data_IF_307423341884
#
_entry.id   IF_307423341884
#
_cell.length_a   1.000
_cell.length_b   1.000
_cell.length_c   1.000
_cell.angle_alpha   90.00
_cell.angle_beta   90.00
_cell.angle_gamma   90.00
#
_symmetry.space_group_name_H-M   'P 1'
#
loop_
_entity.id
_entity.type
_entity.pdbx_description
1 polymer ?
#
# COMPACT_ATOMS: atom_id res chain seq x y z
N UNK A 1 -33.34 76.98 19.74
CA UNK A 1 -32.00 77.58 18.79
C UNK A 1 -30.98 76.92 19.81
N UNK A 2 -30.03 75.97 19.50
CA UNK A 2 -29.04 75.47 19.42
C UNK A 2 -28.35 75.86 21.05
N UNK A 3 -28.01 74.60 21.94
CA UNK A 3 -26.27 74.32 22.43
C UNK A 3 -26.96 72.89 22.67
N UNK A 4 -25.48 72.37 21.80
CA UNK A 4 -24.95 70.71 22.88
C UNK A 4 -24.83 70.73 23.96
N UNK A 5 -25.60 69.81 25.09
CA UNK A 5 -24.68 69.03 25.74
C UNK A 5 -24.61 67.58 26.08
N UNK A 6 -23.15 67.00 25.99
CA UNK A 6 -22.84 65.98 26.38
C UNK A 6 -23.37 64.93 27.91
N UNK A 7 -23.40 63.71 28.07
CA UNK A 7 -23.48 63.04 29.45
C UNK A 7 -23.58 61.76 28.26
N UNK A 8 -22.43 60.78 29.32
CA UNK A 8 -22.05 59.86 29.66
C UNK A 8 -23.26 58.86 29.50
N UNK A 9 -23.59 57.53 28.66
CA UNK A 9 -23.82 56.05 29.61
C UNK A 9 -23.09 55.16 28.72
N UNK A 10 -22.27 54.66 29.23
CA UNK A 10 -21.93 52.83 28.49
C UNK A 10 -22.90 52.02 28.99
N UNK A 11 -23.18 51.05 27.94
CA UNK A 11 -24.36 50.19 27.71
C UNK A 11 -23.22 48.82 27.08
N UNK A 12 -22.93 48.02 27.71
CA UNK A 12 -22.44 47.04 27.69
C UNK A 12 -23.61 46.22 27.47
N UNK A 13 -23.51 45.98 25.72
CA UNK A 13 -24.28 44.68 24.91
C UNK A 13 -23.18 43.25 24.67
N UNK A 14 -23.76 42.35 25.68
CA UNK A 14 -23.20 41.47 26.02
C UNK A 14 -24.31 40.51 24.45
N UNK A 15 -23.40 40.32 23.55
CA UNK A 15 -23.98 39.46 22.53
C UNK A 15 -23.84 37.80 22.68
N UNK A 16 -24.93 37.21 23.42
CA UNK A 16 -24.51 35.96 24.05
C UNK A 16 -25.21 35.51 22.50
N UNK A 17 -23.58 34.63 22.28
CA UNK A 17 -23.76 33.67 20.89
C UNK A 17 -24.00 32.56 21.39
N UNK A 18 -24.87 32.12 21.60
CA UNK A 18 -25.26 30.43 21.86
C UNK A 18 -24.79 29.77 20.93
N UNK A 19 -23.95 29.09 20.85
CA UNK A 19 -23.37 27.99 20.37
C UNK A 19 -24.22 26.44 20.33
N UNK A 20 -24.92 26.60 19.60
CA UNK A 20 -25.58 25.41 19.71
C UNK A 20 -24.66 24.05 19.34
N UNK A 21 -23.85 23.73 20.11
CA UNK A 21 -22.69 22.45 19.52
C UNK A 21 -23.59 21.30 19.23
N UNK A 22 -24.09 21.29 18.22
CA UNK A 22 -25.19 19.87 17.52
C UNK A 22 -23.69 18.98 18.07
N UNK A 23 -24.32 18.12 19.57
CA UNK A 23 -23.07 17.04 19.73
C UNK A 23 -23.64 15.60 18.58
N UNK A 24 -23.20 15.83 17.35
CA UNK A 24 -23.23 14.76 16.36
C UNK A 24 -22.43 13.81 16.94
N UNK A 25 -23.35 12.49 17.29
CA UNK A 25 -22.69 10.96 17.19
C UNK A 25 -21.77 11.14 16.38
N UNK A 26 -20.75 10.41 16.68
CA UNK A 26 -19.17 10.13 15.65
C UNK A 26 -20.01 9.10 15.34
N UNK A 27 -19.38 9.20 13.74
CA UNK A 27 -19.62 8.34 12.94
C UNK A 27 -19.48 6.55 13.34
N UNK A 28 -18.78 6.65 14.20
CA UNK A 28 -18.69 5.07 14.57
C UNK A 28 -19.12 4.52 15.35
N UNK A 29 -20.57 5.31 15.80
CA UNK A 29 -21.54 4.93 16.79
C UNK A 29 -22.89 5.42 16.38
N UNK A 30 -23.02 5.95 14.93
CA UNK A 30 -24.17 5.63 13.98
C UNK A 30 -24.83 4.50 13.46
N UNK A 31 -25.70 4.10 13.88
CA UNK A 31 -25.56 2.17 13.04
C UNK A 31 -25.45 2.36 11.90
N UNK A 32 -25.25 1.43 11.15
CA UNK A 32 -25.64 1.56 9.88
C UNK A 32 -26.77 1.02 8.79
N UNK A 33 -26.87 1.81 8.20
CA UNK A 33 -28.12 1.61 7.45
C UNK A 33 -28.31 0.59 6.45
N UNK A 34 -27.22 -0.29 6.07
CA UNK A 34 -27.31 -1.39 4.96
C UNK A 34 -28.17 -2.74 5.89
N UNK A 35 -28.77 -3.03 5.38
CA UNK A 35 -29.42 -4.10 5.49
C UNK A 35 -29.40 -5.40 4.57
N UNK A 36 -29.41 -6.47 5.17
CA UNK A 36 -29.17 -8.00 4.70
C UNK A 36 -30.52 -8.71 3.57
N UNK A 37 -30.74 -9.04 2.75
CA UNK A 37 -29.12 -9.14 1.80
C UNK A 37 -28.70 -8.26 0.61
N UNK A 38 -28.98 -7.07 1.06
CA UNK A 38 -28.96 -5.89 0.26
C UNK A 38 -29.64 -6.13 -1.19
N UNK A 39 -29.00 -5.92 -2.72
CA UNK A 39 -29.46 -5.94 -3.48
C UNK A 39 -28.70 -6.77 -5.01
N UNK A 40 -28.71 -7.09 -5.75
CA UNK A 40 -28.39 -7.59 -6.91
C UNK A 40 -26.81 -7.12 -7.00
N UNK A 41 -27.12 -5.45 -7.28
CA UNK A 41 -25.87 -4.72 -7.86
C UNK A 41 -24.70 -4.38 -6.23
N UNK A 42 -25.79 -4.49 -5.11
CA UNK A 42 -24.84 -4.21 -3.58
C UNK A 42 -25.91 -5.28 -2.83
N UNK A 43 -24.96 -6.90 -2.78
CA UNK A 43 -25.22 -7.19 -1.41
C UNK A 43 -24.43 -7.03 -0.45
N UNK A 44 -25.45 -7.30 0.70
CA UNK A 44 -25.14 -6.66 2.53
C UNK A 44 -25.05 -8.63 3.02
N UNK A 45 -23.75 -8.64 3.58
CA UNK A 45 -24.13 -10.24 4.75
C UNK A 45 -24.66 -9.73 5.44
N UNK A 46 -25.22 -10.60 5.95
CA UNK A 46 -26.21 -10.41 7.54
C UNK A 46 -24.97 -11.03 8.37
N UNK A 47 -25.54 -10.72 9.65
CA UNK A 47 -24.60 -10.83 11.27
C UNK A 47 -24.18 -12.55 11.03
N UNK A 48 -25.32 -13.32 10.42
CA UNK A 48 -24.58 -14.61 10.97
C UNK A 48 -22.87 -14.91 9.54
N UNK A 49 -23.94 -15.02 8.27
CA UNK A 49 -22.64 -14.83 7.06
C UNK A 49 -21.51 -14.07 7.50
N UNK A 50 -21.19 -12.72 8.35
CA UNK A 50 -20.02 -11.74 8.32
C UNK A 50 -19.50 -12.54 9.54
N UNK A 51 -19.73 -13.54 10.39
CA UNK A 51 -19.08 -14.14 11.28
C UNK A 51 -17.81 -15.26 10.37
N UNK A 52 -18.17 -15.48 9.20
CA UNK A 52 -17.05 -16.23 8.36
C UNK A 52 -15.82 -15.12 7.49
N UNK A 53 -16.31 -13.97 7.90
CA UNK A 53 -15.26 -13.00 7.37
C UNK A 53 -14.81 -12.23 8.73
N UNK A 54 -13.70 -12.51 9.37
CA UNK A 54 -13.58 -12.24 10.46
C UNK A 54 -11.59 -12.23 10.05
N UNK A 55 -11.13 -10.96 10.94
CA UNK A 55 -9.24 -10.82 10.58
C UNK A 55 -8.46 -12.90 10.55
N UNK A 56 -9.14 -13.64 11.90
CA UNK A 56 -8.48 -14.94 12.18
C UNK A 56 -9.43 -15.95 10.57
N UNK A 57 -10.01 -15.22 9.82
CA UNK A 57 -10.21 -16.44 8.74
C UNK A 57 -9.60 -16.34 7.55
N UNK A 58 -9.69 -14.66 7.64
CA UNK A 58 -8.55 -14.85 6.48
C UNK A 58 -7.01 -14.79 6.48
N UNK A 59 -6.53 -15.12 7.94
CA UNK A 59 -5.24 -15.11 8.19
C UNK A 59 -5.12 -16.95 8.49
N UNK A 60 -6.40 -17.56 8.07
CA UNK A 60 -5.97 -18.93 8.39
C UNK A 60 -5.11 -19.90 7.50
N UNK A 61 -4.39 -20.71 7.75
CA UNK A 61 -3.20 -21.08 7.11
C UNK A 61 -4.18 -22.71 5.92
N UNK A 62 -3.51 -22.25 4.95
CA UNK A 62 -3.95 -23.42 3.99
C UNK A 62 -3.64 -24.94 4.87
N UNK A 63 -2.49 -25.17 5.78
CA UNK A 63 -2.50 -26.52 5.99
C UNK A 63 -3.24 -26.93 7.46
N UNK A 64 -4.10 -28.26 7.00
CA UNK A 64 -5.07 -28.63 7.86
C UNK A 64 -4.50 -28.34 9.47
N UNK A 65 -5.50 -27.67 10.45
CA UNK A 65 -4.77 -27.79 11.89
C UNK A 65 -4.40 -26.87 12.67
N UNK A 66 -3.72 -25.68 11.75
CA UNK A 66 -2.70 -25.15 11.84
C UNK A 66 -3.17 -23.92 12.33
N UNK A 67 -3.55 -23.28 13.52
CA UNK A 67 -3.91 -21.65 14.02
C UNK A 67 -3.70 -20.78 13.15
N UNK A 68 -4.74 -20.14 12.78
CA UNK A 68 -4.39 -18.49 11.96
C UNK A 68 -3.45 -17.95 12.31
N UNK A 69 -3.13 -16.68 11.92
CA UNK A 69 -1.86 -15.95 11.92
C UNK A 69 -2.61 -14.94 12.89
N UNK A 70 -2.19 -14.64 14.08
CA UNK A 70 -2.15 -13.36 14.61
C UNK A 70 -1.08 -13.00 15.34
N UNK A 71 -0.53 -11.72 14.39
CA UNK A 71 0.30 -10.86 14.82
C UNK A 71 0.52 -10.33 15.96
N UNK A 72 1.76 -10.02 16.39
CA UNK A 72 1.75 -9.13 17.92
C UNK A 72 2.14 -7.71 16.59
N UNK A 73 2.21 -6.40 17.13
CA UNK A 73 2.24 -5.16 16.71
C UNK A 73 3.53 -5.48 16.60
N UNK A 74 4.81 -4.53 15.34
CA UNK A 74 5.86 -3.92 15.13
C UNK A 74 6.29 -3.03 16.65
N UNK A 75 7.51 -4.36 16.69
CA UNK A 75 8.46 -3.41 17.90
C UNK A 75 9.60 -2.94 17.40
N UNK A 76 10.61 -1.85 17.54
CA UNK A 76 11.43 -1.62 17.08
C UNK A 76 12.38 -1.72 18.47
N UNK A 77 13.59 -2.16 17.81
CA UNK A 77 14.95 -2.31 18.80
C UNK A 77 15.53 -1.02 19.28
N UNK A 78 16.13 -0.77 20.48
CA UNK A 78 17.07 0.22 21.14
C UNK A 78 17.92 1.20 19.97
N UNK A 79 18.29 -0.24 19.47
CA UNK A 79 19.45 -0.13 17.81
C UNK A 79 18.74 -0.64 16.94
N UNK A 80 18.89 -0.29 15.69
CA UNK A 80 19.07 -1.13 14.07
C UNK A 80 20.13 -1.67 14.19
N UNK A 81 19.82 -3.12 13.27
CA UNK A 81 21.12 -3.36 12.63
C UNK A 81 21.92 -2.45 11.38
N UNK A 82 20.89 -1.84 10.55
CA UNK A 82 21.53 -0.85 9.97
C UNK A 82 20.69 0.03 9.55
N UNK A 83 21.58 1.81 9.69
CA UNK A 83 20.72 2.99 9.12
C UNK A 83 21.08 3.63 7.84
N UNK A 84 20.11 4.05 7.06
CA UNK A 84 20.43 4.71 5.75
C UNK A 84 20.06 5.48 6.14
N UNK A 85 20.91 6.59 5.51
CA UNK A 85 20.70 8.04 5.44
C UNK A 85 21.61 8.73 4.68
N UNK A 86 22.02 10.05 5.15
CA UNK A 86 22.75 10.63 3.94
C UNK A 86 24.52 10.37 4.85
N UNK A 87 25.20 10.55 3.38
CA UNK A 87 26.83 10.36 3.82
C UNK A 87 27.31 10.97 4.70
N UNK A 88 28.19 10.37 5.72
CA UNK A 88 28.81 11.89 6.18
C UNK A 88 28.11 11.66 7.90
N UNK A 89 26.94 11.53 8.16
CA UNK A 89 25.61 11.80 9.30
C UNK A 89 26.07 10.85 9.96
N UNK A 90 26.92 11.03 11.68
CA UNK A 90 27.04 9.63 12.63
C UNK A 90 26.06 8.84 12.52
N UNK A 91 26.38 7.20 12.67
CA UNK A 91 25.80 6.24 12.16
C UNK A 91 24.89 6.03 11.45
N UNK A 92 25.32 6.07 10.11
CA UNK A 92 24.66 6.16 9.10
C UNK A 92 25.81 5.62 8.52
N UNK A 93 24.98 4.00 7.88
CA UNK A 93 25.97 2.45 7.67
C UNK A 93 25.93 2.59 6.25
N UNK A 94 24.34 2.98 5.44
CA UNK A 94 24.01 3.03 4.39
C UNK A 94 23.69 3.94 3.30
N UNK A 95 23.88 4.38 2.35
CA UNK A 95 23.33 5.65 1.67
C UNK A 95 22.29 4.98 0.69
N UNK A 96 22.35 3.84 0.50
CA UNK A 96 20.87 3.54 -0.51
C UNK A 96 20.11 2.37 0.74
N UNK A 97 18.52 2.60 0.74
CA UNK A 97 17.79 1.02 1.03
C UNK A 97 18.35 -0.15 0.60
N UNK A 98 18.86 -0.47 -0.93
CA UNK A 98 19.24 -1.53 -0.93
C UNK A 98 20.11 -2.32 -0.68
N UNK A 99 21.47 -1.09 -0.28
CA UNK A 99 22.44 -1.75 0.05
C UNK A 99 21.71 -2.03 1.21
N UNK A 100 22.00 -1.48 2.27
CA UNK A 100 20.81 -2.04 3.38
C UNK A 100 20.42 -3.69 3.55
N UNK A 101 19.45 -3.46 2.70
CA UNK A 101 18.93 -4.45 2.28
C UNK A 101 20.10 -6.09 1.64
N UNK A 102 20.60 -5.51 0.96
CA UNK A 102 21.47 -6.72 0.47
C UNK A 102 22.36 -7.03 1.86
N UNK A 103 22.71 -5.84 2.60
CA UNK A 103 23.57 -6.18 3.66
C UNK A 103 23.10 -7.21 4.62
N UNK A 104 21.71 -6.74 4.95
CA UNK A 104 20.98 -8.05 5.62
C UNK A 104 20.92 -9.16 5.46
N UNK A 105 20.65 -9.03 4.00
CA UNK A 105 20.18 -10.65 3.31
C UNK A 105 21.86 -11.37 3.26
N UNK A 106 22.73 -11.04 3.10
CA UNK A 106 24.17 -11.64 3.04
C UNK A 106 24.60 -12.12 4.69
N UNK A 107 24.03 -11.78 5.76
CA UNK A 107 24.34 -12.57 6.89
C UNK A 107 23.33 -13.62 7.45
N UNK A 108 22.06 -13.43 5.97
CA UNK A 108 21.92 -15.19 6.20
C UNK A 108 21.18 -15.93 7.83
N UNK A 109 20.67 -15.15 8.39
CA UNK A 109 20.21 -15.43 9.66
C UNK A 109 18.66 -15.50 9.81
N UNK A 110 18.31 -16.52 10.65
CA UNK A 110 16.67 -16.70 10.95
C UNK A 110 16.68 -15.60 11.92
N UNK A 111 17.11 -14.33 12.89
CA UNK A 111 16.81 -13.47 13.22
C UNK A 111 15.93 -12.46 12.72
N UNK A 112 14.89 -11.87 12.77
CA UNK A 112 14.78 -10.39 12.07
C UNK A 112 15.69 -9.44 12.04
N UNK A 113 16.07 -8.60 11.12
CA UNK A 113 17.08 -7.83 10.76
C UNK A 113 16.37 -6.28 10.70
N UNK A 114 16.40 -5.27 11.12
CA UNK A 114 15.93 -3.94 11.12
C UNK A 114 16.99 -2.74 10.43
N UNK A 115 16.13 -2.26 9.47
CA UNK A 115 17.03 -1.22 8.73
C UNK A 115 16.13 0.16 9.37
N UNK A 116 16.64 0.89 9.89
CA UNK A 116 16.34 2.48 10.10
C UNK A 116 16.84 3.01 8.88
N UNK A 117 15.69 4.42 8.24
CA UNK A 117 15.78 5.30 7.71
C UNK A 117 15.62 6.33 8.19
N UNK A 118 16.44 7.28 7.38
CA UNK A 118 16.66 9.02 8.26
C UNK A 118 15.56 9.49 7.53
N UNK A 119 14.73 10.84 7.56
CA UNK A 119 14.07 11.52 6.98
C UNK A 119 14.93 11.73 5.07
N UNK A 120 14.24 11.96 4.63
CA UNK A 120 15.08 12.01 3.19
C UNK A 120 14.34 11.21 1.80
N UNK A 121 14.79 11.59 1.13
CA UNK A 121 13.96 11.26 -0.32
C UNK A 121 14.74 10.22 -1.02
N UNK A 122 14.33 9.28 -1.07
CA UNK A 122 15.30 7.71 -1.69
C UNK A 122 14.74 7.45 -3.28
N UNK A 123 15.43 7.94 -4.09
CA UNK A 123 15.23 7.31 -5.22
C UNK A 123 15.85 6.31 -5.53
N UNK A 124 14.42 5.50 -6.41
CA UNK A 124 15.27 4.16 -7.05
C UNK A 124 14.20 2.94 -6.65
N UNK A 125 14.62 1.79 -6.61
CA UNK A 125 13.71 0.50 -6.86
C UNK A 125 14.40 0.30 -5.04
N UNK A 126 13.61 -1.11 -4.63
CA UNK A 126 13.39 -1.70 -3.62
C UNK A 126 13.31 -2.68 -3.91
N UNK A 127 14.30 -4.22 -3.96
CA UNK A 127 14.33 -5.61 -3.74
C UNK A 127 14.48 -6.04 -2.71
N UNK A 128 13.42 -6.78 -2.09
CA UNK A 128 13.59 -7.74 -0.67
C UNK A 128 13.51 -8.93 -1.01
N UNK A 129 14.19 -9.63 -1.30
CA UNK A 129 14.13 -11.29 -1.66
C UNK A 129 13.52 -12.06 -0.27
N UNK A 130 13.19 -13.03 -0.72
CA UNK A 130 12.85 -14.25 -0.27
C UNK A 130 14.06 -15.13 0.84
N UNK A 131 13.76 -15.01 1.99
CA UNK A 131 15.45 -15.28 3.22
C UNK A 131 14.60 -15.82 4.14
N UNK A 132 15.41 -16.78 4.71
CA UNK A 132 14.99 -17.80 6.14
C UNK A 132 14.57 -16.99 6.97
N UNK A 133 15.24 -15.42 7.54
CA UNK A 133 15.11 -14.42 8.06
C UNK A 133 14.11 -13.14 7.60
N UNK A 134 13.11 -12.11 8.73
CA UNK A 134 13.02 -11.67 8.18
C UNK A 134 13.09 -9.90 8.31
N UNK A 135 12.45 -8.90 8.05
CA UNK A 135 13.10 -7.62 7.78
C UNK A 135 11.81 -6.95 8.40
N UNK A 136 12.76 -5.84 9.04
CA UNK A 136 11.71 -4.65 8.87
C UNK A 136 12.52 -3.72 8.70
N UNK A 137 11.65 -2.77 8.11
CA UNK A 137 12.26 -1.16 7.13
C UNK A 137 11.52 -0.03 7.89
N UNK A 138 12.08 0.58 8.64
CA UNK A 138 11.36 1.73 9.32
C UNK A 138 11.70 3.01 8.94
N UNK A 139 10.97 4.19 8.98
CA UNK A 139 10.86 5.57 8.78
C UNK A 139 11.52 6.08 10.43
N UNK A 140 12.31 7.53 10.28
CA UNK A 140 12.63 7.83 11.45
C UNK A 140 11.83 8.94 11.65
N UNK A 141 11.74 9.52 10.61
CA UNK A 141 10.97 10.92 11.00
C UNK A 141 9.39 11.00 11.69
N UNK A 142 8.95 12.00 11.82
CA UNK A 142 7.44 12.38 12.50
C UNK A 142 6.54 11.58 11.88
N UNK A 143 6.50 11.55 10.79
CA UNK A 143 5.27 11.36 9.96
C UNK A 143 5.89 10.72 8.44
N UNK A 144 5.27 9.64 8.35
CA UNK A 144 5.41 8.70 7.30
C UNK A 144 6.03 9.49 5.78
N UNK A 145 5.87 10.95 5.73
CA UNK A 145 5.87 11.35 4.34
C UNK A 145 7.14 12.30 4.67
N UNK A 146 7.94 11.99 6.16
CA UNK A 146 9.12 12.24 5.79
C UNK A 146 10.05 11.33 5.28
N UNK A 147 9.96 10.12 5.04
CA UNK A 147 10.84 8.96 4.25
C UNK A 147 9.90 8.72 2.87
N UNK A 148 10.84 9.50 2.04
CA UNK A 148 9.83 8.83 0.70
C UNK A 148 10.82 7.80 -0.30
N UNK A 149 10.37 7.03 -0.55
CA UNK A 149 10.95 5.38 -1.59
C UNK A 149 10.08 5.88 -2.51
N UNK A 150 10.85 6.34 -3.40
CA UNK A 150 10.10 6.66 -5.38
C UNK A 150 10.57 6.33 -6.40
N UNK A 151 9.92 5.82 -7.17
CA UNK A 151 10.49 5.39 -8.34
C UNK A 151 9.76 5.88 -9.58
N UNK A 152 9.70 6.17 -11.17
CA UNK A 152 8.62 5.73 -11.94
C UNK A 152 8.56 4.70 -12.48
N UNK A 153 7.94 3.77 -12.66
CA UNK A 153 7.97 2.58 -13.34
C UNK A 153 6.59 2.31 -14.06
N UNK A 154 6.89 2.20 -15.51
CA UNK A 154 5.49 2.07 -16.19
C UNK A 154 5.61 0.96 -16.79
N UNK A 155 4.65 -0.04 -16.28
CA UNK A 155 4.81 -1.73 -17.09
C UNK A 155 4.63 -1.31 -18.47
N UNK A 156 3.49 -0.16 -19.28
CA UNK A 156 4.20 -0.08 -20.53
C UNK A 156 5.45 0.26 -21.23
N UNK A 157 6.27 0.44 -20.40
CA UNK A 157 7.73 0.68 -20.50
C UNK A 157 8.57 -0.11 -21.02
N UNK A 158 9.69 -0.01 -22.38
CA UNK A 158 10.37 -0.75 -22.98
C UNK A 158 10.58 -1.27 -22.23
N UNK A 159 11.20 -2.81 -21.81
CA UNK A 159 12.27 -3.43 -21.24
C UNK A 159 13.73 -2.96 -21.06
N UNK A 160 14.09 -2.41 -22.48
CA UNK A 160 15.79 -1.56 -22.73
C UNK A 160 15.41 -0.93 -21.66
N UNK A 161 14.47 0.61 -21.08
CA UNK A 161 14.25 1.85 -20.54
C UNK A 161 14.15 1.10 -18.75
N UNK A 162 13.59 0.12 -18.87
CA UNK A 162 13.22 -0.47 -17.80
C UNK A 162 14.28 -0.96 -16.99
N UNK A 163 15.36 -1.67 -17.71
CA UNK A 163 16.64 -1.68 -17.72
C UNK A 163 17.55 -0.48 -16.95
N UNK A 164 17.64 0.20 -17.95
CA UNK A 164 18.46 1.53 -17.87
C UNK A 164 18.02 2.22 -16.68
N UNK A 165 16.70 2.46 -16.07
CA UNK A 165 16.82 2.80 -14.98
C UNK A 165 16.50 2.67 -14.19
N UNK A 166 16.47 0.87 -13.56
CA UNK A 166 16.22 0.07 -12.42
C UNK A 166 17.35 -0.16 -12.33
N UNK A 167 18.38 -0.26 -12.93
CA UNK A 167 19.88 -1.10 -12.51
C UNK A 167 21.22 0.12 -13.21
N UNK A 168 21.01 1.76 -12.31
CA UNK A 168 21.91 2.85 -12.68
C UNK A 168 23.61 1.73 -11.80
N UNK A 169 24.40 1.86 -12.50
CA UNK A 169 25.48 1.41 -11.82
C UNK A 169 25.95 0.35 -11.53
N UNK A 170 25.43 -0.42 -12.17
CA UNK A 170 25.17 -2.33 -11.39
C UNK A 170 24.48 -2.93 -10.29
N UNK A 171 23.44 -1.79 -9.79
CA UNK A 171 22.72 -1.88 -8.36
C UNK A 171 22.53 -3.04 -8.13
N UNK A 172 22.13 -3.93 -9.55
CA UNK A 172 21.67 -5.63 -9.27
C UNK A 172 22.61 -6.23 -10.38
N UNK A 173 23.43 -7.19 -9.36
CA UNK A 173 24.35 -8.12 -10.39
C UNK A 173 24.13 -9.26 -10.04
N UNK A 174 24.62 -10.24 -10.54
CA UNK A 174 25.23 -12.04 -10.34
C UNK A 174 26.06 -12.03 -8.97
N UNK A 175 25.36 -12.68 -8.22
CA UNK A 175 25.85 -13.05 -6.76
C UNK A 175 25.04 -11.71 -5.38
N UNK A 176 24.70 -11.22 -6.17
CA UNK A 176 23.85 -9.56 -5.02
C UNK A 176 22.54 -10.30 -4.71
N UNK A 177 22.20 -10.75 -3.60
CA UNK A 177 20.37 -10.97 -2.95
C UNK A 177 19.75 -10.96 -3.93
N UNK A 178 19.17 -9.80 -4.79
CA UNK A 178 18.15 -9.54 -5.36
C UNK A 178 18.37 -10.08 -7.06
N UNK A 179 19.34 -10.48 -7.43
CA UNK A 179 19.44 -10.81 -8.58
C UNK A 179 18.58 -11.68 -9.10
N UNK A 180 18.28 -12.34 -8.61
CA UNK A 180 17.01 -13.09 -9.49
C UNK A 180 15.47 -12.55 -9.72
N UNK A 181 15.29 -11.64 -8.50
CA UNK A 181 14.29 -10.36 -9.07
C UNK A 181 14.50 -10.08 -10.14
N UNK A 182 15.33 -9.28 -10.13
CA UNK A 182 15.67 -8.09 -11.19
C UNK A 182 15.97 -8.61 -12.49
N UNK A 183 16.39 -9.91 -12.22
CA UNK A 183 16.74 -11.41 -13.87
C UNK A 183 15.58 -11.55 -13.60
N UNK A 184 14.25 -11.46 -13.50
CA UNK A 184 12.76 -12.52 -14.00
C UNK A 184 12.20 -11.03 -14.86
N UNK A 185 12.87 -9.93 -14.62
CA UNK A 185 12.64 -8.72 -15.52
C UNK A 185 13.26 -8.51 -16.46
N UNK A 186 14.72 -8.05 -16.38
CA UNK A 186 15.11 -7.78 -17.23
C UNK A 186 15.48 -8.87 -18.54
N UNK A 187 15.26 -9.91 -18.33
CA UNK A 187 15.30 -11.36 -18.77
C UNK A 187 13.90 -11.43 -20.01
N UNK A 188 12.93 -10.46 -20.08
CA UNK A 188 12.12 -10.54 -20.54
C UNK A 188 12.33 -10.13 -21.89
N UNK A 189 11.46 -11.14 -22.79
CA UNK A 189 11.54 -10.54 -24.42
C UNK A 189 10.41 -9.51 -25.23
N UNK A 190 9.42 -9.52 -24.01
CA UNK A 190 7.93 -8.91 -24.75
C UNK A 190 8.61 -7.09 -24.84
N UNK A 191 7.71 -6.86 -25.30
CA UNK A 191 7.48 -5.10 -25.95
C UNK A 191 7.74 -4.48 -24.98
N UNK A 192 6.58 -4.86 -23.32
CA UNK A 192 6.56 -3.97 -22.19
C UNK A 192 7.44 -4.78 -21.19
N UNK A 193 7.75 -4.32 -20.12
CA UNK A 193 7.64 -5.00 -19.11
C UNK A 193 7.26 -5.45 -17.62
N UNK A 194 5.67 -4.80 -18.06
CA UNK A 194 4.09 -5.12 -17.44
C UNK A 194 3.94 -4.73 -16.07
N UNK A 195 2.72 -5.29 -15.97
CA UNK A 195 2.88 -4.71 -14.41
C UNK A 195 3.36 -5.79 -13.16
N UNK A 196 3.73 -6.98 -13.47
CA UNK A 196 4.82 -7.84 -12.65
C UNK A 196 6.06 -7.15 -12.13
N UNK A 197 6.68 -6.08 -12.97
CA UNK A 197 7.69 -5.29 -12.94
C UNK A 197 7.73 -4.12 -12.58
N UNK A 198 7.03 -3.56 -12.80
CA UNK A 198 6.24 -2.15 -12.52
C UNK A 198 6.55 -1.38 -10.66
N UNK A 199 7.35 -2.12 -9.87
CA UNK A 199 7.09 -2.10 -8.66
C UNK A 199 8.40 -1.26 -8.12
N UNK A 200 8.37 0.01 -7.47
CA UNK A 200 8.93 0.65 -7.08
C UNK A 200 9.62 -0.13 -5.51
N UNK A 201 8.74 -0.79 -4.53
CA UNK A 201 9.04 -1.20 -3.83
C UNK A 201 8.47 -3.00 -4.23
N UNK A 202 9.55 -3.76 -4.34
CA UNK A 202 8.97 -5.41 -4.40
C UNK A 202 9.59 -6.14 -3.40
N UNK A 203 8.56 -6.95 -2.11
CA UNK A 203 9.77 -8.17 -1.62
C UNK A 203 8.77 -9.41 -1.70
N UNK A 204 9.59 -10.41 -1.79
CA UNK A 204 9.25 -11.45 -1.30
C UNK A 204 9.52 -11.91 -0.05
N UNK A 205 9.84 -11.49 0.96
CA UNK A 205 10.05 -11.46 2.64
C UNK A 205 9.26 -11.77 3.30
N UNK A 206 9.02 -13.44 3.84
CA UNK A 206 8.34 -13.75 4.39
C UNK A 206 8.14 -12.02 6.00
N UNK A 207 7.65 -12.71 6.58
CA UNK A 207 7.71 -11.35 7.83
C UNK A 207 7.97 -10.15 7.67
N UNK A 208 8.20 -9.47 6.17
CA UNK A 208 8.06 -8.46 5.93
C UNK A 208 7.46 -7.35 6.89
N UNK A 209 8.06 -6.41 7.75
CA UNK A 209 7.41 -5.01 7.99
C UNK A 209 7.93 -4.23 7.65
N UNK A 210 6.89 -3.20 7.20
CA UNK A 210 7.39 -2.26 6.60
C UNK A 210 6.65 -0.78 7.86
N UNK A 211 7.27 0.06 8.27
CA UNK A 211 6.70 1.18 9.37
C UNK A 211 6.97 2.30 8.94
N UNK A 212 6.29 3.50 9.37
CA UNK A 212 6.47 5.22 9.07
C UNK A 212 7.26 5.46 8.24
N UNK A 213 7.26 5.08 6.92
CA UNK A 213 7.60 5.54 5.89
C UNK A 213 6.41 5.99 4.42
N UNK A 214 6.65 6.59 3.79
CA UNK A 214 6.21 6.37 2.26
C UNK A 214 6.78 5.95 0.88
N UNK A 215 5.96 5.16 0.49
CA UNK A 215 6.74 4.26 -0.96
C UNK A 215 5.82 4.68 -1.94
N UNK A 216 6.08 5.36 -3.08
CA UNK A 216 5.50 6.00 -4.10
C UNK A 216 6.03 5.33 -5.79
N UNK A 217 5.20 5.12 -6.68
CA UNK A 217 5.12 5.06 -7.82
C UNK A 217 5.23 6.38 -8.09
N UNK A 218 6.57 6.90 -8.55
CA UNK A 218 6.10 8.47 -8.76
C UNK A 218 6.09 8.56 -10.67
N UNK A 219 5.35 7.91 -11.13
CA UNK A 219 5.03 8.34 -12.60
C UNK A 219 3.57 9.01 -12.77
N UNK A 220 2.37 8.86 -11.43
CA UNK A 220 1.62 9.86 -11.67
C UNK A 220 1.29 10.30 -12.54
N UNK A 221 0.87 11.54 -12.71
CA UNK A 221 -0.09 12.49 -13.84
C UNK A 221 1.26 12.57 -15.17
N UNK A 222 1.73 11.80 -15.19
CA UNK A 222 2.85 12.07 -16.28
C UNK A 222 2.60 11.66 -17.63
N UNK A 223 1.18 10.66 -17.83
CA UNK A 223 1.27 10.19 -18.76
C UNK A 223 -0.44 10.41 -18.77
N UNK A 224 -1.33 9.81 -19.90
CA UNK A 224 -2.51 9.90 -20.12
C UNK A 224 -3.41 8.65 -18.94
N UNK A 225 -4.51 9.13 -19.48
CA UNK A 225 -5.96 8.50 -19.01
C UNK A 225 -6.06 6.51 -19.21
N UNK A 226 -4.99 6.42 -19.94
CA UNK A 226 -5.06 4.73 -20.86
C UNK A 226 -4.49 4.02 -19.80
N UNK A 227 -4.05 3.17 -20.14
CA UNK A 227 -3.50 1.42 -19.40
C UNK A 227 -2.09 1.88 -19.16
N UNK A 228 -1.67 2.30 -17.49
CA UNK A 228 -0.66 2.75 -17.07
C UNK A 228 0.42 1.84 -15.95
N UNK A 229 -0.16 0.52 -16.09
CA UNK A 229 -0.01 -0.20 -14.51
C UNK A 229 1.08 -0.02 -14.38
N UNK A 230 1.52 0.65 -12.73
CA UNK A 230 2.75 1.72 -12.12
C UNK A 230 3.03 1.47 -10.34
N UNK A 231 2.76 -0.06 -10.23
CA UNK A 231 3.16 0.06 -8.78
C UNK A 231 3.67 0.55 -8.10
N UNK A 232 3.69 0.85 -7.01
CA UNK A 232 4.43 2.01 -5.92
C UNK A 232 4.87 0.31 -4.69
N UNK A 233 4.00 -0.55 -4.32
CA UNK A 233 4.24 -2.03 -3.43
C UNK A 233 3.65 -2.59 -3.70
N UNK A 234 4.79 -4.43 -3.97
CA UNK A 234 4.25 -4.76 -4.38
C UNK A 234 5.20 -6.11 -3.28
N UNK A 235 3.87 -6.62 -2.48
CA UNK A 235 4.50 -8.31 -1.58
C UNK A 235 3.80 -8.94 -2.34
N UNK A 236 5.07 -9.92 -2.17
CA UNK A 236 4.63 -11.51 -2.11
C UNK A 236 4.79 -12.23 -1.11
N UNK A 237 5.72 -11.59 0.32
CA UNK A 237 5.75 -12.65 0.94
C UNK A 237 4.27 -13.11 2.06
N UNK A 238 4.62 -13.91 2.77
CA UNK A 238 3.36 -14.62 4.11
C UNK A 238 3.41 -13.65 5.11
N UNK A 239 2.52 -13.21 5.97
CA UNK A 239 2.64 -13.12 7.56
C UNK A 239 3.25 -11.61 7.14
N UNK A 240 2.78 -10.60 6.33
CA UNK A 240 3.46 -9.22 6.40
C UNK A 240 2.96 -8.42 7.05
N UNK A 241 3.46 -7.34 8.03
CA UNK A 241 2.78 -6.36 8.45
C UNK A 241 2.92 -5.03 7.91
N UNK A 242 2.47 -3.96 7.32
CA UNK A 242 2.49 -2.71 7.08
C UNK A 242 1.81 -1.77 7.44
N UNK A 243 2.54 -0.99 8.85
CA UNK A 243 1.88 -0.11 9.56
C UNK A 243 2.12 1.45 9.70
N UNK A 244 1.58 2.10 9.50
CA UNK A 244 1.44 4.03 9.15
C UNK A 244 2.37 4.11 8.01
N UNK A 245 2.07 3.66 7.32
CA UNK A 245 3.05 3.87 5.70
C UNK A 245 1.64 4.72 4.77
N UNK A 246 2.11 5.31 3.63
CA UNK A 246 1.91 5.90 2.96
C UNK A 246 1.99 5.10 1.40
N UNK A 247 1.02 4.52 0.64
CA UNK A 247 1.24 4.11 -0.93
C UNK A 247 0.46 4.68 -1.60
N UNK A 248 1.07 5.24 -2.27
CA UNK A 248 0.68 6.40 -3.63
C UNK A 248 1.17 5.70 -5.07
N UNK A 249 0.49 6.28 -5.87
CA UNK A 249 0.49 5.73 -6.95
C UNK A 249 -1.12 6.62 -7.75
N UNK A 250 -1.45 5.54 -9.03
CA UNK A 250 -2.24 5.83 -9.54
C UNK A 250 -2.93 4.37 -9.85
N UNK A 251 -2.45 3.88 -10.76
CA UNK A 251 -3.16 2.51 -11.46
C UNK A 251 -1.91 1.59 -10.84
N UNK A 252 -2.76 0.48 -10.21
CA UNK A 252 -2.22 -0.84 -9.68
C UNK A 252 -1.07 -0.28 -8.26
N UNK A 253 -1.75 0.78 -7.30
CA UNK A 253 -0.62 1.21 -6.36
C UNK A 253 -0.29 -0.07 -5.26
N UNK A 254 -1.26 -0.35 -5.05
CA UNK A 254 -0.38 -1.61 -3.84
C UNK A 254 -1.02 -2.95 -4.73
N UNK A 255 0.01 -3.55 -4.72
CA UNK A 255 -0.05 -5.03 -5.46
C UNK A 255 0.54 -6.33 -4.86
N UNK A 256 -0.18 -6.71 -3.93
CA UNK A 256 -0.29 -8.59 -3.22
C UNK A 256 -0.05 -9.82 -4.77
N UNK A 257 0.64 -10.27 -4.02
CA UNK A 257 0.83 -11.92 -4.98
C UNK A 257 1.40 -13.20 -4.52
N UNK A 258 0.82 -13.90 -5.28
CA UNK A 258 0.79 -15.52 -3.99
C UNK A 258 2.76 -16.17 -4.89
N UNK A 259 2.86 -15.14 -5.79
CA UNK A 259 4.48 -15.50 -6.72
C UNK A 259 5.17 -15.84 -5.33
N UNK A 260 6.01 -17.00 -6.20
CA UNK A 260 7.39 -17.79 -5.45
C UNK A 260 8.26 -16.85 -6.47
N UNK A 261 9.60 -17.37 -6.96
CA UNK A 261 10.77 -17.02 -7.17
C UNK A 261 10.83 -16.58 -8.65
N UNK A 262 9.92 -17.06 -9.20
CA UNK A 262 9.84 -17.16 -10.60
C UNK A 262 8.79 -15.79 -11.36
N UNK A 263 8.43 -15.15 -10.66
CA UNK A 263 7.52 -14.12 -10.54
C UNK A 263 6.02 -13.94 -11.31
N UNK A 264 5.25 -15.00 -11.03
CA UNK A 264 3.96 -15.76 -11.32
C UNK A 264 3.36 -15.86 -10.34
N UNK A 265 2.34 -15.68 -10.70
CA UNK A 265 1.14 -15.67 -10.22
C UNK A 265 0.92 -17.56 -9.88
N UNK A 266 0.77 -18.15 -8.62
CA UNK A 266 0.03 -19.28 -8.00
C UNK A 266 -1.46 -19.75 -8.02
N UNK A 267 -1.12 -21.02 -8.15
CA UNK A 267 -2.57 -21.77 -7.39
C UNK A 267 -2.58 -22.54 -6.12
N UNK A 268 -1.58 -22.56 -5.68
CA UNK A 268 -1.00 -23.53 -4.37
C UNK A 268 -0.85 -22.99 -3.18
N UNK A 269 -0.61 -21.32 -3.36
CA UNK A 269 0.45 -20.65 -2.01
C UNK A 269 -0.90 -19.50 -1.57
N UNK A 270 -1.40 -18.97 -0.31
CA UNK A 270 -1.95 -17.97 0.02
C UNK A 270 -0.97 -17.35 1.22
N UNK A 271 -0.49 -15.64 0.50
CA UNK A 271 0.25 -15.08 1.35
C UNK A 271 -0.57 -14.09 2.06
N UNK A 272 -0.35 -14.26 3.57
CA UNK A 272 -1.21 -13.10 4.27
C UNK A 272 -0.08 -11.90 4.89
N UNK A 273 -1.42 -11.00 4.21
CA UNK A 273 -0.64 -9.36 4.85
C UNK A 273 -1.64 -8.68 5.48
N UNK A 274 -0.80 -8.09 6.92
CA UNK A 274 -1.38 -7.12 7.51
C UNK A 274 -1.32 -5.46 7.63
N UNK A 275 -2.42 -4.58 6.55
CA UNK A 275 -2.36 -3.35 6.64
C UNK A 275 -2.99 -2.83 7.41
N UNK A 276 -2.20 -1.55 8.38
CA UNK A 276 -2.69 -0.96 9.92
C UNK A 276 -2.57 0.53 9.65
N UNK A 277 -2.96 1.61 10.03
CA UNK A 277 -2.86 2.81 10.15
C UNK A 277 -2.65 3.62 9.13
N UNK A 278 -2.79 2.98 7.76
CA UNK A 278 -2.25 3.11 6.54
C UNK A 278 -2.87 4.51 5.74
N UNK A 279 -2.39 4.89 4.93
CA UNK A 279 -3.21 5.10 3.52
C UNK A 279 -2.65 5.22 1.93
N UNK A 280 -3.47 4.85 1.76
CA UNK A 280 -3.58 4.30 -0.08
C UNK A 280 -4.10 4.79 -0.85
N UNK A 281 -3.26 5.60 -1.64
CA UNK A 281 -3.44 6.69 -3.24
C UNK A 281 -3.90 6.00 -4.46
N UNK A 282 -4.64 6.15 -4.97
CA UNK A 282 -4.76 5.65 -6.53
C UNK A 282 -6.10 5.92 -7.08
N UNK A 283 -6.09 5.49 -8.59
CA UNK A 283 -7.35 5.82 -9.21
C UNK A 283 -8.09 4.33 -9.90
N UNK A 284 -7.34 3.67 -10.74
CA UNK A 284 -7.45 2.24 -11.61
C UNK A 284 -7.35 1.38 -11.06
N UNK A 285 -7.63 0.32 -10.11
CA UNK A 285 -7.30 -1.32 -9.41
C UNK A 285 -6.05 -1.04 -8.82
N UNK A 286 -6.87 0.18 -7.38
CA UNK A 286 -5.41 0.98 -6.40
C UNK A 286 -4.76 -0.45 -5.81
N UNK A 287 -5.98 -1.02 -5.17
CA UNK A 287 -5.22 -2.52 -4.46
C UNK A 287 -5.34 -3.92 -5.12
N UNK A 288 -4.36 -4.56 -5.75
CA UNK A 288 -4.71 -5.87 -7.10
C UNK A 288 -3.70 -6.91 -6.80
N UNK A 289 -4.24 -7.83 -7.15
CA UNK A 289 -3.44 -8.97 -7.41
C UNK A 289 -4.24 -10.33 -6.35
N UNK A 290 -3.49 -11.00 -5.78
CA UNK A 290 -3.85 -12.56 -5.21
C UNK A 290 -3.54 -12.79 -3.81
N UNK A 291 -3.46 -12.85 -2.94
CA UNK A 291 -3.01 -12.59 -1.50
C UNK A 291 -4.57 -12.72 -0.84
N UNK A 292 -4.50 -12.80 1.09
CA UNK A 292 -4.92 -12.81 2.20
C UNK A 292 -4.88 -10.84 2.87
N UNK A 293 -5.70 -10.42 1.83
CA UNK A 293 -5.27 -8.55 3.08
C UNK A 293 -6.34 -8.31 4.17
N UNK A 294 -5.57 -8.21 5.16
CA UNK A 294 -6.72 -7.49 6.15
C UNK A 294 -6.09 -5.78 6.59
N UNK A 295 -7.62 -5.09 5.76
CA UNK A 295 -6.69 -3.48 6.11
C UNK A 295 -7.91 -3.10 7.29
N UNK A 296 -7.14 -2.90 8.35
CA UNK A 296 -7.67 -2.36 9.67
C UNK A 296 -7.41 -0.61 9.98
N UNK A 297 -8.14 0.22 10.22
CA UNK A 297 -7.75 1.67 10.21
C UNK A 297 -7.27 2.22 8.85
N UNK A 298 -7.47 1.99 7.88
CA UNK A 298 -6.75 2.01 6.44
C UNK A 298 -7.66 3.17 5.74
N UNK A 299 -6.87 4.71 5.06
CA UNK A 299 -7.65 5.42 4.22
C UNK A 299 -7.29 5.24 3.27
N UNK A 300 -8.31 5.06 2.30
CA UNK A 300 -8.43 4.76 1.00
C UNK A 300 -8.83 5.94 0.21
N UNK A 301 -7.83 6.69 -0.60
CA UNK A 301 -7.55 7.88 -1.58
C UNK A 301 -8.19 7.63 -3.06
N UNK A 302 -9.49 8.28 -3.60
CA UNK A 302 -9.05 7.44 -5.19
C UNK A 302 -8.90 9.29 -5.43
N UNK A 303 -7.95 9.43 -6.13
CA UNK A 303 -7.62 10.78 -7.39
C UNK A 303 -8.37 11.12 -8.54
N UNK A 304 -8.07 11.51 -9.40
CA UNK A 304 -8.92 12.42 -10.50
C UNK A 304 -7.91 13.14 -11.60
N UNK A 305 -6.47 13.31 -10.90
CA UNK A 305 -5.90 13.88 -11.70
C UNK A 305 -5.35 13.27 -13.23
N UNK A 306 -5.00 11.97 -13.06
CA UNK A 306 -4.79 11.31 -14.30
C UNK A 306 -6.22 10.86 -15.09
N UNK A 307 -6.82 10.75 -14.39
CA UNK A 307 -8.34 10.20 -15.02
C UNK A 307 -9.09 10.41 -14.39
N UNK A 308 -10.63 10.86 -15.50
CA UNK A 308 -11.76 11.01 -14.86
C UNK A 308 -13.30 10.10 -14.97
N UNK A 309 -12.37 9.17 -16.09
CA UNK A 309 -13.61 7.95 -16.90
C UNK A 309 -13.72 6.81 -15.80
N UNK A 310 -12.72 6.66 -14.83
CA UNK A 310 -13.44 5.29 -14.30
C UNK A 310 -12.57 5.51 -13.13
N UNK A 311 -12.74 4.72 -12.01
CA UNK A 311 -11.84 4.21 -11.07
C UNK A 311 -12.79 3.23 -10.05
N UNK A 312 -10.84 2.24 -9.81
CA UNK A 312 -11.74 0.58 -8.69
C UNK A 312 -10.82 0.83 -7.82
N UNK A 313 -11.62 0.97 -6.53
CA UNK A 313 -10.57 0.60 -5.09
C UNK A 313 -10.07 -0.67 -5.15
N UNK A 314 -10.32 -1.56 -5.37
CA UNK A 314 -9.98 -3.13 -5.20
C UNK A 314 -10.52 -3.99 -6.51
N UNK A 315 -8.73 -4.62 -6.81
CA UNK A 315 -9.43 -5.73 -8.09
C UNK A 315 -8.53 -7.23 -7.67
N UNK A 316 -9.35 -7.46 -7.22
CA UNK A 316 -9.01 -9.26 -6.24
C UNK A 316 -9.02 -10.30 -8.41
N UNK A 317 -8.27 -11.13 -7.73
CA UNK A 317 -7.13 -11.97 -8.26
C UNK A 317 -7.64 -13.49 -7.11
N UNK A 318 -8.23 -13.78 -7.08
CA UNK A 318 -8.20 -14.84 -6.06
C UNK A 318 -8.82 -15.86 -6.78
N UNK A 319 -8.39 -16.73 -6.17
CA UNK A 319 -8.81 -18.43 -6.50
C UNK A 319 -10.18 -18.80 -5.72
N UNK A 320 -11.15 -19.05 -6.72
CA UNK A 320 -12.39 -19.68 -6.45
C UNK A 320 -12.60 -20.14 -4.95
N UNK A 321 -11.32 -20.88 -4.58
CA UNK A 321 -11.48 -21.65 -3.34
C UNK A 321 -10.92 -21.21 -2.15
N UNK A 322 -10.48 -19.69 -2.32
CA UNK A 322 -9.70 -19.25 -0.91
C UNK A 322 -10.68 -17.93 -0.76
N UNK A 323 -10.17 -17.81 0.53
CA UNK A 323 -11.11 -15.85 0.84
C UNK A 323 -10.05 -14.91 1.00
N UNK A 324 -10.45 -14.30 0.45
CA UNK A 324 -9.89 -12.75 -0.14
C UNK A 324 -10.15 -11.41 0.43
N UNK A 325 -9.76 -10.74 1.18
CA UNK A 325 -9.90 -9.70 1.63
C UNK A 325 -10.72 -8.74 2.49
N UNK A 326 -10.32 -8.69 3.73
CA UNK A 326 -10.98 -8.45 4.70
C UNK A 326 -10.90 -6.49 5.24
N UNK A 327 -12.26 -5.70 5.46
CA UNK A 327 -12.04 -4.40 5.34
C UNK A 327 -12.53 -4.24 6.70
N UNK A 328 -11.96 -3.81 8.01
CA UNK A 328 -12.21 -3.42 9.54
C UNK A 328 -11.70 -1.96 9.50
N UNK A 329 -12.76 -1.37 10.07
CA UNK A 329 -12.44 0.33 10.16
C UNK A 329 -11.88 1.21 9.37
N UNK A 330 -12.19 1.05 8.31
CA UNK A 330 -11.40 1.55 6.94
C UNK A 330 -12.36 2.81 6.61
N UNK A 331 -11.45 3.88 5.97
CA UNK A 331 -12.54 4.57 4.92
C UNK A 331 -12.13 4.73 4.05
N UNK A 332 -13.18 4.53 2.76
CA UNK A 332 -13.03 5.01 1.38
C UNK A 332 -12.94 6.89 1.02
N UNK A 333 -11.98 7.36 0.71
CA UNK A 333 -12.69 8.51 -0.12
C UNK A 333 -12.12 9.55 -1.31
N UNK A 334 -13.04 9.90 -1.66
CA UNK A 334 -12.83 10.55 -2.85
C UNK A 334 -12.85 12.10 -3.03
N UNK A 335 -12.36 12.79 -4.03
CA UNK A 335 -11.87 14.12 -3.83
C UNK A 335 -12.71 14.52 -5.06
N UNK A 336 -13.43 15.34 -4.16
CA UNK A 336 -14.61 16.32 -5.36
C UNK A 336 -13.73 17.39 -6.63
N UNK A 337 -14.61 17.44 -7.31
CA UNK A 337 -15.96 17.07 -8.20
C UNK A 337 -16.12 15.23 -8.71
N UNK A 338 -15.61 14.62 -7.49
CA UNK A 338 -15.69 13.21 -8.95
C UNK A 338 -16.88 12.99 -8.80
N UNK A 339 -17.97 12.81 -9.76
CA UNK A 339 -19.27 12.20 -10.13
C UNK A 339 -19.24 11.79 -11.25
N UNK A 340 -19.77 10.19 -10.51
CA UNK A 340 -20.32 9.53 -11.82
C UNK A 340 -20.20 7.95 -12.30
N UNK A 341 -18.42 7.67 -12.39
CA UNK A 341 -18.16 6.43 -13.15
C UNK A 341 -17.16 5.75 -11.89
N UNK A 342 -17.53 5.33 -10.53
CA UNK A 342 -16.82 4.85 -9.59
C UNK A 342 -17.04 3.61 -8.74
N UNK A 343 -16.48 2.61 -8.63
CA UNK A 343 -16.90 1.36 -8.30
C UNK A 343 -16.10 1.11 -7.39
N UNK A 344 -16.09 0.34 -5.53
CA UNK A 344 -15.57 -0.02 -4.80
C UNK A 344 -14.85 -1.58 -5.28
N UNK A 345 -15.03 -1.82 -6.39
CA UNK A 345 -14.21 -3.12 -6.30
C UNK A 345 -14.78 -3.48 -8.43
N UNK A 346 -13.62 -4.18 -8.91
CA UNK A 346 -13.79 -5.01 -10.03
C UNK A 346 -12.86 -6.25 -10.15
N UNK A 347 -13.58 -7.38 -10.44
CA UNK A 347 -12.47 -8.47 -10.28
C UNK A 347 -11.46 -8.64 -11.34
N UNK A 348 -10.32 -8.72 -11.36
CA UNK A 348 -8.85 -8.56 -12.14
C UNK A 348 -9.12 -10.09 -12.80
N UNK A 349 -8.99 -10.33 -13.95
CA UNK A 349 -8.56 -11.60 -14.86
C UNK A 349 -7.63 -11.79 -15.32
N UNK A 350 -6.76 -12.60 -14.26
CA UNK A 350 -5.40 -12.78 -14.50
C UNK A 350 -5.12 -13.85 -15.94
N UNK A 351 -6.26 -14.40 -16.85
CA UNK A 351 -6.22 -14.92 -17.90
C UNK A 351 -6.24 -13.96 -19.20
N UNK A 352 -5.20 -14.64 -20.37
CA UNK A 352 -5.96 -13.69 -21.58
C UNK A 352 -7.16 -14.79 -22.07
N UNK A 353 -8.48 -14.32 -21.68
CA UNK A 353 -9.71 -14.64 -22.21
C UNK A 353 -9.82 -13.65 -22.94
N UNK A 354 -10.61 -13.10 -24.19
CA UNK A 354 -11.31 -12.39 -24.81
C UNK A 354 -12.57 -12.51 -24.37
N UNK A 355 -12.98 -11.43 -23.54
CA UNK A 355 -14.06 -10.99 -23.78
C UNK A 355 -14.31 -9.69 -23.78
N UNK A 356 -14.76 -9.01 -25.01
CA UNK A 356 -15.47 -7.87 -25.32
C UNK A 356 -15.81 -7.46 -24.06
N UNK A 357 -15.58 -6.11 -23.50
CA UNK A 357 -16.90 -5.38 -22.79
C UNK A 357 -17.38 -4.53 -23.71
N UNK A 358 -18.93 -4.76 -23.86
CA UNK A 358 -19.71 -4.45 -24.65
C UNK A 358 -20.33 -3.30 -23.90
#
# INVERSE_FOLDING_TARGET
>A
MNTLSVSRLALALAFGVTLSACSSTPPDQIPSDQTAPGTASRPILSANEAKNFVAARYFASLTPNTAPWSPSPITLPAQPDFVVGPAGTPGVTHTSIQAAVDAAMVKRTNKRQYIAIMPGDYQGTVYVPAAPGSLTLYGTGEKPIDVKIGMAIDGEMSVADWRRAVNPGGKYMPGKPAWYMFDNCQSKHAATIGVMCSAAFWSQNNGLQLQNLTIENTLGDSVDAGNHPAVALRTDGDKVQINKVNILGRQNTFFVTNSGVQNRLQTDRQPRTLVTNSYIEGDVDMVSGRGAVVFDNTNFQVVNSRTQQEAYVFAPATLSNIYYMAFWRSTAALTPPAMALRSLAARWMSTPTPTVRS
#
